data_IF_936032522517
#
_entry.id   IF_936032522517
#
_cell.length_a   1.000
_cell.length_b   1.000
_cell.length_c   1.000
_cell.angle_alpha   90.00
_cell.angle_beta   90.00
_cell.angle_gamma   90.00
#
_symmetry.space_group_name_H-M   'P 1'
#
loop_
_entity.id
_entity.type
_entity.pdbx_description
1 polymer ?
#
# COMPACT_ATOMS: atom_id res chain seq x y z
N UNK A 1 8.82 -11.39 27.77
CA UNK A 1 7.52 -9.95 26.95
C UNK A 1 8.29 -9.27 26.25
N UNK A 2 8.47 -9.06 24.78
CA UNK A 2 8.70 -8.11 23.73
C UNK A 2 7.15 -7.15 24.03
N UNK A 3 8.08 -5.93 24.37
CA UNK A 3 7.40 -4.38 24.60
C UNK A 3 6.67 -4.36 23.04
N UNK A 4 5.12 -4.00 23.51
CA UNK A 4 4.52 -3.65 22.37
C UNK A 4 4.84 -2.26 22.17
N UNK A 5 5.68 -2.40 21.16
CA UNK A 5 6.15 -0.79 20.54
C UNK A 5 4.69 -0.07 20.12
N UNK A 6 4.45 0.76 21.21
CA UNK A 6 3.51 1.94 21.02
C UNK A 6 4.02 2.69 19.61
N UNK A 7 3.08 2.03 18.16
CA UNK A 7 3.20 2.46 16.90
C UNK A 7 2.81 4.24 17.40
N UNK A 8 3.57 4.99 16.85
CA UNK A 8 3.30 6.77 17.01
C UNK A 8 1.68 6.53 16.78
N UNK A 9 0.59 6.62 17.01
CA UNK A 9 -0.98 7.02 16.59
C UNK A 9 -0.46 7.98 15.59
N UNK A 10 -0.58 7.75 14.53
CA UNK A 10 -0.20 8.38 13.20
C UNK A 10 -1.37 8.63 13.01
N UNK A 11 -1.68 9.91 13.53
CA UNK A 11 -2.88 11.07 13.21
C UNK A 11 -3.46 11.28 12.08
N UNK A 12 -3.71 9.76 11.32
CA UNK A 12 -3.95 9.91 9.54
C UNK A 12 -4.78 11.20 9.31
N UNK A 13 -5.68 11.56 10.57
CA UNK A 13 -6.73 12.59 10.09
C UNK A 13 -5.80 14.31 10.09
N UNK A 14 -4.97 13.76 10.89
CA UNK A 14 -3.92 15.21 10.71
C UNK A 14 -2.54 15.04 9.47
N UNK A 15 -2.77 13.87 9.40
CA UNK A 15 -1.55 13.84 8.22
C UNK A 15 -2.31 13.76 6.87
N UNK A 16 -3.46 13.10 6.88
CA UNK A 16 -4.48 13.23 5.91
C UNK A 16 -3.91 14.38 4.52
N UNK A 17 -4.27 15.60 4.82
CA UNK A 17 -4.11 16.55 3.91
C UNK A 17 -2.28 16.38 3.27
N UNK A 18 -1.36 15.92 3.99
CA UNK A 18 0.42 15.52 3.67
C UNK A 18 -0.07 14.55 2.56
N UNK A 19 -0.62 13.34 3.04
CA UNK A 19 -0.62 11.41 2.50
C UNK A 19 -1.35 11.82 1.01
N UNK A 20 -2.72 12.38 1.11
CA UNK A 20 -3.63 12.04 0.42
C UNK A 20 -2.60 12.60 -1.31
N UNK A 21 -2.14 13.78 -1.51
CA UNK A 21 -1.27 13.89 -2.82
C UNK A 21 -0.21 12.91 -2.86
N UNK A 22 0.03 12.50 -1.96
CA UNK A 22 1.68 11.27 -2.14
C UNK A 22 0.59 9.88 -2.50
N UNK A 23 -0.35 9.55 -1.94
CA UNK A 23 -1.00 8.46 -2.31
C UNK A 23 -1.52 8.85 -3.79
N UNK A 24 -2.09 9.56 -3.93
CA UNK A 24 -2.33 10.16 -5.45
C UNK A 24 -1.61 9.59 -6.47
N UNK A 25 -0.28 10.17 -6.29
CA UNK A 25 0.96 10.43 -7.30
C UNK A 25 1.26 9.00 -7.58
N UNK A 26 1.39 8.09 -6.41
CA UNK A 26 1.33 6.36 -6.06
C UNK A 26 0.49 5.66 -6.94
N UNK A 27 -1.01 6.04 -6.92
CA UNK A 27 -2.12 5.52 -7.58
C UNK A 27 -1.84 6.03 -8.96
N UNK A 28 -1.06 7.02 -9.66
CA UNK A 28 -1.36 7.06 -10.99
C UNK A 28 -0.16 6.35 -11.46
N UNK A 29 1.12 6.13 -10.77
CA UNK A 29 2.15 5.46 -11.05
C UNK A 29 1.49 3.71 -11.23
N UNK A 30 1.00 3.20 -10.39
CA UNK A 30 0.57 1.81 -10.06
C UNK A 30 -0.83 1.89 -11.26
N UNK A 31 -1.52 2.48 -11.34
CA UNK A 31 -2.54 2.88 -12.62
C UNK A 31 -1.76 2.84 -14.52
N UNK A 32 -0.90 2.87 -14.56
CA UNK A 32 0.07 3.30 -15.56
C UNK A 32 0.82 1.84 -15.65
N UNK A 33 1.16 1.22 -14.43
CA UNK A 33 1.73 -0.15 -14.77
C UNK A 33 0.36 -0.71 -14.81
N UNK A 34 -0.45 -1.03 -14.46
CA UNK A 34 -1.23 -1.87 -13.76
C UNK A 34 -2.34 -1.92 -15.70
N UNK A 35 -2.14 -0.94 -16.79
CA UNK A 35 -2.98 -1.14 -17.74
C UNK A 35 -1.81 -1.65 -18.77
N UNK A 36 -0.17 -1.45 -18.56
CA UNK A 36 0.59 -2.13 -19.30
C UNK A 36 1.03 -3.63 -18.90
N UNK A 37 0.82 -4.23 -17.87
CA UNK A 37 0.86 -5.89 -16.92
C UNK A 37 -0.61 -6.30 -17.61
N UNK A 38 -1.55 -5.95 -17.26
CA UNK A 38 -3.15 -6.69 -17.66
C UNK A 38 -3.20 -7.17 -18.74
N UNK A 39 -2.34 -6.62 -19.76
CA UNK A 39 -2.27 -7.29 -21.16
C UNK A 39 -1.37 -8.24 -21.03
N UNK A 40 -0.79 -8.44 -20.43
CA UNK A 40 0.70 -9.93 -20.18
C UNK A 40 0.71 -11.02 -19.14
N UNK A 41 -0.15 -10.37 -17.94
CA UNK A 41 -0.12 -11.17 -16.80
C UNK A 41 -1.01 -11.09 -16.41
N UNK A 42 -2.39 -11.17 -16.55
CA UNK A 42 -3.76 -11.11 -15.48
C UNK A 42 -3.81 -12.50 -14.74
N UNK A 43 -3.14 -13.73 -15.42
CA UNK A 43 -3.24 -15.01 -15.00
C UNK A 43 -2.14 -15.55 -13.91
N UNK A 44 -0.65 -14.14 -13.54
CA UNK A 44 0.16 -14.52 -12.97
C UNK A 44 -0.17 -14.23 -11.49
N UNK A 45 0.22 -14.87 -10.69
CA UNK A 45 0.24 -14.99 -8.72
C UNK A 45 0.44 -13.21 -8.57
N UNK A 46 1.24 -13.25 -8.91
CA UNK A 46 2.21 -11.69 -8.47
C UNK A 46 0.86 -10.56 -8.92
N UNK A 47 0.51 -10.69 -9.72
CA UNK A 47 -0.79 -9.47 -10.52
C UNK A 47 -1.99 -9.76 -9.63
N UNK A 48 -1.74 -10.60 -8.82
CA UNK A 48 -2.83 -10.51 -7.94
C UNK A 48 -2.96 -9.66 -6.17
N UNK A 49 -1.23 -10.26 -6.36
CA UNK A 49 -0.96 -9.01 -5.29
C UNK A 49 -0.73 -7.81 -5.86
N UNK A 50 -0.12 -7.67 -6.49
CA UNK A 50 -0.07 -6.17 -7.12
C UNK A 50 -1.94 -5.60 -7.08
N UNK A 51 -2.52 -6.30 -8.08
CA UNK A 51 -4.27 -5.49 -7.96
C UNK A 51 -4.66 -5.37 -6.61
N UNK A 52 -4.43 -6.08 -5.44
CA UNK A 52 -4.30 -6.18 -4.33
C UNK A 52 -3.73 -4.81 -3.90
N UNK A 53 -3.20 -4.72 -4.00
CA UNK A 53 -2.04 -3.49 -3.64
C UNK A 53 -2.59 -1.90 -4.12
N UNK A 54 -2.67 -2.65 -5.09
CA UNK A 54 -3.30 -0.62 -5.71
C UNK A 54 -4.92 -0.38 -5.31
N UNK A 55 -5.66 -1.98 -5.12
CA UNK A 55 -6.82 -1.44 -4.84
C UNK A 55 -7.17 -0.91 -3.23
N UNK A 56 -6.32 -1.22 -2.22
CA UNK A 56 -6.00 -1.09 -1.21
C UNK A 56 -5.31 0.58 -1.12
N UNK A 57 -4.33 1.25 -2.08
CA UNK A 57 -4.13 2.54 -2.24
C UNK A 57 -5.51 3.41 -2.87
N UNK A 58 -6.15 3.31 -3.19
CA UNK A 58 -7.21 3.57 -3.92
C UNK A 58 -8.47 4.15 -2.78
N UNK A 59 -8.26 2.69 -1.65
CA UNK A 59 -9.66 2.71 -1.03
C UNK A 59 -8.91 3.38 0.70
N UNK A 60 -7.55 3.79 0.48
CA UNK A 60 -7.20 4.63 1.58
C UNK A 60 -6.97 5.58 1.43
N UNK A 61 -6.84 6.12 0.09
CA UNK A 61 -7.42 7.67 -0.36
C UNK A 61 -8.80 7.88 -0.30
N UNK A 62 -10.00 7.05 -1.13
CA UNK A 62 -11.10 7.36 -0.50
C UNK A 62 -11.40 7.20 1.20
N UNK A 63 -10.73 6.70 1.91
CA UNK A 63 -11.71 7.01 3.59
C UNK A 63 -10.73 8.01 4.02
N UNK A 64 -9.84 8.45 3.55
CA UNK A 64 -8.99 9.98 3.97
C UNK A 64 -9.64 11.30 3.26
N UNK A 65 -10.20 10.97 2.43
CA UNK A 65 -10.46 11.94 1.35
C UNK A 65 -12.11 12.38 1.87
N UNK A 66 -12.84 11.64 2.58
CA UNK A 66 -14.51 12.07 3.21
C UNK A 66 -14.34 12.95 3.84
N UNK A 67 -15.37 13.72 3.34
CA UNK A 67 -15.52 14.87 3.89
C UNK A 67 -17.17 14.88 4.82
N UNK A 68 -17.33 14.23 4.40
CA UNK A 68 -19.10 13.18 4.60
C UNK A 68 -18.98 13.68 6.60
N UNK A 69 -20.72 13.39 7.04
CA UNK A 69 -21.04 13.29 7.81
C UNK A 69 -20.23 12.28 8.73
N UNK A 70 -19.93 11.32 8.32
CA UNK A 70 -19.29 10.25 8.70
C UNK A 70 -17.84 10.11 8.85
N UNK A 71 -17.45 11.31 8.80
CA UNK A 71 -15.28 11.57 9.11
C UNK A 71 -14.98 10.70 10.09
N UNK A 72 -15.89 10.02 11.56
CA UNK A 72 -15.05 9.92 12.03
C UNK A 72 -15.05 8.39 12.23
N UNK A 73 -15.68 7.81 11.68
CA UNK A 73 -16.16 6.47 11.15
C UNK A 73 -15.61 5.71 10.12
N UNK A 74 -15.21 6.66 9.47
CA UNK A 74 -14.25 6.72 7.88
C UNK A 74 -12.57 6.44 8.63
N UNK A 75 -12.11 7.49 9.35
CA UNK A 75 -11.16 7.73 10.07
C UNK A 75 -10.74 6.39 10.66
N UNK A 76 -11.97 5.88 11.54
CA UNK A 76 -11.55 4.61 11.87
C UNK A 76 -11.04 3.51 11.24
N UNK A 77 -12.49 3.17 10.28
CA UNK A 77 -11.74 2.20 9.15
C UNK A 77 -10.71 2.75 8.31
N UNK A 78 -10.38 3.64 8.27
CA UNK A 78 -8.65 3.97 7.65
C UNK A 78 -7.54 3.30 8.48
N UNK A 79 -7.72 3.90 9.84
CA UNK A 79 -7.02 3.11 11.10
C UNK A 79 -6.83 1.39 11.03
N UNK A 80 -8.05 0.87 10.63
CA UNK A 80 -8.38 -0.57 10.95
C UNK A 80 -7.55 -0.96 9.62
N UNK A 81 -7.92 -0.51 8.53
CA UNK A 81 -7.19 -1.16 7.37
C UNK A 81 -5.52 -1.04 7.57
N UNK A 82 -5.31 0.35 7.77
CA UNK A 82 -3.53 0.47 8.21
C UNK A 82 -3.32 -0.71 9.13
N UNK A 83 -3.88 -0.98 10.33
CA UNK A 83 -3.35 -1.99 10.68
C UNK A 83 -3.39 -3.66 9.85
N UNK A 84 -4.46 -3.85 9.21
CA UNK A 84 -4.35 -4.76 8.41
C UNK A 84 -3.05 -5.15 7.78
N UNK A 85 -2.76 -4.00 6.58
CA UNK A 85 -2.09 -3.23 6.14
C UNK A 85 -0.94 -3.87 6.34
N UNK A 86 -0.39 -3.30 7.70
CA UNK A 86 0.67 -3.72 8.53
C UNK A 86 0.61 -5.18 8.45
N UNK A 87 -0.16 -5.71 9.12
CA UNK A 87 0.60 -7.17 9.80
C UNK A 87 0.20 -8.45 9.01
N UNK A 88 -0.34 -7.99 7.54
CA UNK A 88 -0.55 -9.39 6.46
C UNK A 88 0.00 -8.22 5.12
N UNK A 89 -0.94 -7.83 4.63
CA UNK A 89 -0.85 -7.36 3.45
C UNK A 89 0.58 -7.30 2.88
N UNK A 90 1.17 -6.02 3.26
CA UNK A 90 2.69 -5.54 3.37
C UNK A 90 3.49 -6.54 3.00
N UNK A 91 3.95 -7.26 3.94
CA UNK A 91 5.05 -8.65 3.84
C UNK A 91 4.71 -9.78 2.82
N UNK A 92 3.00 -9.71 2.22
CA UNK A 92 2.48 -10.54 1.39
C UNK A 92 3.19 -9.95 -0.24
N UNK A 93 2.97 -9.24 -0.15
CA UNK A 93 3.14 -8.36 -1.25
C UNK A 93 4.53 -8.07 -1.39
N UNK A 94 5.17 -7.69 -0.25
CA UNK A 94 6.95 -7.68 -0.55
C UNK A 94 7.46 -9.35 -1.03
N UNK A 95 7.16 -10.35 -0.47
CA UNK A 95 7.13 -11.84 -0.38
C UNK A 95 6.67 -11.80 -2.25
N UNK A 96 5.68 -11.65 -2.64
CA UNK A 96 5.16 -11.86 -4.11
C UNK A 96 6.01 -11.06 -4.89
N UNK A 97 6.90 -9.77 -4.82
CA UNK A 97 7.37 -8.61 -5.55
C UNK A 97 8.91 -8.85 -5.79
N UNK A 98 9.41 -9.78 -4.34
CA UNK A 98 10.94 -10.49 -4.26
C UNK A 98 10.82 -11.30 -4.50
N UNK A 99 10.13 -12.12 -4.82
CA UNK A 99 9.84 -13.33 -6.05
C UNK A 99 9.95 -13.20 -7.86
N UNK A 100 8.94 -12.08 -7.84
CA UNK A 100 9.34 -11.37 -9.37
C UNK A 100 10.52 -10.59 -9.75
N UNK A 101 11.46 -10.37 -8.62
CA UNK A 101 13.02 -9.69 -9.39
C UNK A 101 13.68 -11.23 -9.46
N UNK A 102 13.29 -12.48 -8.18
CA UNK A 102 14.36 -13.35 -8.65
C UNK A 102 14.08 -14.10 -10.17
N UNK A 103 12.95 -14.29 -10.35
CA UNK A 103 12.45 -14.86 -11.83
C UNK A 103 13.18 -13.87 -13.26
N UNK A 104 13.64 -12.69 -12.81
CA UNK A 104 15.07 -12.19 -13.72
C UNK A 104 14.21 -11.29 -15.27
N UNK A 105 13.05 -11.84 -15.49
CA UNK A 105 12.45 -11.73 -16.61
C UNK A 105 11.85 -10.49 -16.53
N UNK A 106 11.30 -10.12 -14.99
CA UNK A 106 10.38 -8.91 -14.66
C UNK A 106 11.40 -8.14 -13.91
N UNK A 107 12.80 -7.91 -13.66
CA UNK A 107 13.36 -7.54 -12.49
C UNK A 107 13.19 -5.82 -12.59
N UNK A 108 13.33 -5.02 -13.47
CA UNK A 108 12.84 -3.84 -13.26
C UNK A 108 11.34 -3.26 -13.30
N UNK A 109 10.29 -4.06 -13.35
CA UNK A 109 9.03 -4.08 -12.44
C UNK A 109 9.19 -4.18 -11.20
N UNK A 110 10.19 -5.23 -10.92
CA UNK A 110 9.86 -6.19 -9.48
C UNK A 110 10.29 -4.86 -8.28
N UNK A 111 11.49 -4.39 -9.21
CA UNK A 111 12.15 -3.02 -8.24
C UNK A 111 11.36 -2.10 -8.17
N UNK A 112 10.75 -1.39 -9.31
CA UNK A 112 9.64 -0.82 -9.33
C UNK A 112 8.35 -0.15 -8.43
N UNK A 113 8.11 -2.08 -8.32
CA UNK A 113 6.80 -2.36 -7.21
C UNK A 113 7.27 -2.61 -5.63
N UNK A 114 8.53 -2.75 -5.76
CA UNK A 114 9.25 -2.77 -4.37
C UNK A 114 8.96 -0.91 -3.31
N UNK A 115 10.08 -0.39 -4.70
CA UNK A 115 10.57 0.80 -4.46
C UNK A 115 8.95 1.59 -3.87
N UNK A 116 7.79 1.06 -4.68
CA UNK A 116 6.33 1.49 -4.42
C UNK A 116 5.95 1.10 -3.04
N UNK A 117 6.29 0.05 -2.98
CA UNK A 117 5.40 -0.68 -1.97
C UNK A 117 6.60 0.00 -0.13
N UNK A 118 7.86 0.12 -0.44
CA UNK A 118 8.60 0.90 0.46
C UNK A 118 7.66 2.45 0.87
N UNK A 119 8.15 3.19 -0.18
CA UNK A 119 6.98 4.26 -0.41
C UNK A 119 5.68 4.57 0.23
N UNK A 120 4.83 3.30 -0.32
CA UNK A 120 4.16 2.95 0.71
C UNK A 120 3.84 3.05 2.06
N UNK A 121 4.63 2.07 2.30
CA UNK A 121 4.75 1.37 4.02
C UNK A 121 5.33 2.98 4.72
N UNK A 122 6.28 3.54 3.94
CA UNK A 122 7.46 4.64 5.09
C UNK A 122 6.07 5.95 4.98
N UNK A 123 5.06 6.02 4.00
CA UNK A 123 3.95 6.78 3.95
C UNK A 123 2.52 6.37 5.45
N UNK A 124 2.47 5.21 5.70
CA UNK A 124 1.90 4.67 6.74
C UNK A 124 2.88 4.64 8.18
N UNK A 125 4.13 4.93 8.04
CA UNK A 125 4.73 4.19 9.43
C UNK A 125 4.84 2.85 9.66
N UNK A 126 4.75 2.09 8.64
CA UNK A 126 4.83 0.93 8.62
C UNK A 126 6.01 0.78 8.42
N UNK A 127 6.95 0.67 9.99
CA UNK A 127 8.13 0.40 9.67
C UNK A 127 8.44 -1.36 9.89
N UNK A 128 8.97 -2.26 9.70
CA UNK A 128 9.77 -3.08 9.61
C UNK A 128 11.13 -3.21 11.06
N UNK A 129 10.16 -2.96 12.31
CA UNK A 129 11.31 -3.68 13.66
C UNK A 129 11.88 -4.38 13.24
N UNK A 130 13.47 -4.17 13.17
CA UNK A 130 13.52 -5.64 13.40
C UNK A 130 15.08 -5.45 14.79
#
# INVERSE_FOLDING_TARGET
>A
MPQTSQIPAIDLQQQAPTLIPRLRNLEELLATLHSRSRNQHSRSAWYTHFASFRKSVSRLILLLSSNGVNKEEETERARQMVVVLRDHSVEEWYLAFTHLTADGQFAALAVTLLAALAEFAGMLGISRDD
#
